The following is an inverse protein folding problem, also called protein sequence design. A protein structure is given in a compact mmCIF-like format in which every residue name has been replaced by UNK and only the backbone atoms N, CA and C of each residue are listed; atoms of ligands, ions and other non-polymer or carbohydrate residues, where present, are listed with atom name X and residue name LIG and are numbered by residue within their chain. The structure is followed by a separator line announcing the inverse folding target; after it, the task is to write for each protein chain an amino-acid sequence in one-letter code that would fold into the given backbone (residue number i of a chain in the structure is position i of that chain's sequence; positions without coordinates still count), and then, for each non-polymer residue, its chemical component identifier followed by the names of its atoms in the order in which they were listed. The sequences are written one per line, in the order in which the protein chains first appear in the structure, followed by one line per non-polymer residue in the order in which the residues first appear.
data_IF_388805765865
#
_entry.id   IF_388805765865
#
_cell.length_a   1.000
_cell.length_b   1.000
_cell.length_c   1.000
_cell.angle_alpha   90.00
_cell.angle_beta   90.00
_cell.angle_gamma   90.00
#
_symmetry.space_group_name_H-M   'P 1'
#
loop_
_entity.id
_entity.type
_entity.pdbx_description
1 polymer ?
#
# COMPACT_ATOMS: atom_id res chain seq x y z
N UNK A 1 -5.66 -10.27 -10.46
CA UNK A 1 -5.76 -10.03 -9.08
C UNK A 1 -4.51 -10.88 -8.25
N UNK A 2 -4.54 -11.72 -8.47
CA UNK A 2 -3.79 -12.69 -7.21
C UNK A 2 -2.04 -13.04 -8.16
N UNK A 3 -2.02 -13.06 -9.64
CA UNK A 3 -0.49 -12.73 -9.71
C UNK A 3 -0.04 -12.03 -9.54
N UNK A 4 -0.67 -10.69 -9.26
CA UNK A 4 0.02 -9.54 -9.09
C UNK A 4 0.04 -9.20 -7.17
N UNK A 5 -0.15 -9.64 -6.93
CA UNK A 5 -0.58 -10.04 -5.41
C UNK A 5 1.04 -10.54 -5.22
N UNK A 6 1.38 -11.78 -5.45
CA UNK A 6 2.52 -12.70 -5.01
C UNK A 6 4.08 -12.24 -6.05
N UNK A 7 3.42 -11.46 -6.71
CA UNK A 7 4.73 -10.49 -7.70
C UNK A 7 5.19 -9.57 -5.97
N UNK A 8 4.07 -8.83 -5.83
CA UNK A 8 4.45 -8.02 -4.95
C UNK A 8 4.94 -7.97 -3.11
N UNK A 9 4.35 -9.30 -2.94
CA UNK A 9 4.84 -9.76 -1.83
C UNK A 9 6.37 -10.54 -1.97
N UNK A 10 6.88 -11.16 -3.46
CA UNK A 10 8.25 -11.29 -3.69
C UNK A 10 8.95 -10.50 -3.37
N UNK A 11 8.59 -8.80 -4.13
CA UNK A 11 9.34 -8.01 -4.51
C UNK A 11 9.32 -7.37 -3.01
N UNK A 12 8.47 -7.19 -1.58
CA UNK A 12 8.56 -7.07 -0.39
C UNK A 12 10.00 -7.79 0.43
N UNK A 13 9.44 -9.08 -0.08
CA UNK A 13 10.41 -9.90 0.36
C UNK A 13 12.05 -10.34 0.47
N UNK A 14 12.30 -9.46 -1.01
CA UNK A 14 13.85 -9.10 -1.27
C UNK A 14 13.54 -8.05 -1.47
N UNK A 15 13.18 -7.24 -0.91
CA UNK A 15 13.29 -5.48 -0.63
C UNK A 15 11.88 -5.07 0.25
N UNK A 16 12.22 -5.10 2.12
CA UNK A 16 11.56 -4.71 2.45
C UNK A 16 11.19 -3.16 2.17
N UNK A 17 11.90 -2.37 1.93
CA UNK A 17 11.90 -0.86 1.98
C UNK A 17 11.31 -0.35 0.40
N UNK A 18 11.19 -1.46 -0.26
CA UNK A 18 10.39 -1.28 -1.46
C UNK A 18 9.00 -0.61 -1.64
N UNK A 19 9.05 0.63 -1.30
CA UNK A 19 7.65 1.31 -1.58
C UNK A 19 6.51 1.79 -2.29
N UNK A 20 6.92 1.19 -3.58
CA UNK A 20 6.05 1.05 -4.47
C UNK A 20 5.21 -0.38 -4.60
N UNK A 21 5.52 -1.45 -4.35
CA UNK A 21 5.15 -2.81 -4.22
C UNK A 21 4.18 -3.04 -2.69
N UNK A 22 5.00 -1.77 -1.69
CA UNK A 22 3.91 -1.86 -0.48
C UNK A 22 2.56 -1.21 -1.25
N UNK A 23 2.62 0.19 -2.00
CA UNK A 23 1.44 0.49 -2.59
C UNK A 23 0.40 0.08 -3.35
N UNK A 24 1.61 -0.74 -4.41
CA UNK A 24 0.84 -1.71 -5.10
C UNK A 24 -0.05 -2.40 -4.27
N UNK A 25 0.52 -3.64 -3.38
CA UNK A 25 -0.25 -4.44 -2.75
C UNK A 25 -1.16 -3.61 -1.47
N UNK A 26 -1.26 -2.71 -1.56
CA UNK A 26 -2.43 -2.25 -0.30
C UNK A 26 -3.29 -1.48 -1.74
N UNK A 27 -3.51 -1.32 -3.26
CA UNK A 27 -4.50 -1.46 -3.87
C UNK A 27 -5.12 -2.37 -4.14
N UNK A 28 -4.46 -3.55 -4.05
CA UNK A 28 -4.84 -4.51 -4.46
C UNK A 28 -5.90 -5.16 -2.93
N UNK A 29 -5.61 -4.83 -1.79
CA UNK A 29 -6.19 -5.38 -0.54
C UNK A 29 -7.26 -4.08 -0.83
N UNK A 30 -7.18 -2.88 -0.78
CA UNK A 30 -8.33 -1.92 -1.11
C UNK A 30 -9.52 -3.07 -1.91
N UNK A 31 -8.57 -2.83 -3.15
CA UNK A 31 -10.01 -3.77 -4.15
C UNK A 31 -10.87 -4.45 -3.60
N UNK A 32 -10.28 -5.56 -2.78
CA UNK A 32 -10.29 -6.80 -2.52
C UNK A 32 -11.56 -6.45 -0.94
N UNK A 33 -11.42 -5.37 -0.52
CA UNK A 33 -12.07 -4.86 0.81
C UNK A 33 -11.15 -5.08 1.99
N UNK A 34 -10.23 -6.09 1.45
CA UNK A 34 -9.31 -5.91 3.07
C UNK A 34 -8.66 -4.48 3.51
N UNK A 35 -9.56 -3.96 4.47
CA UNK A 35 -9.08 -2.51 4.77
C UNK A 35 -7.98 -2.46 5.18
N UNK A 36 -7.90 -3.37 6.63
CA UNK A 36 -6.93 -3.76 7.63
C UNK A 36 -5.66 -3.59 7.07
N UNK A 37 -5.58 -4.30 5.35
CA UNK A 37 -4.28 -4.93 4.85
C UNK A 37 -3.91 -3.50 4.02
N UNK A 38 -5.00 -3.48 3.43
CA UNK A 38 -4.83 -2.01 2.80
C UNK A 38 -4.40 -0.77 3.73
N UNK A 39 -4.74 -0.61 4.88
CA UNK A 39 -4.16 0.68 5.55
C UNK A 39 -2.43 0.08 6.19
N UNK A 40 -2.45 -1.03 6.59
CA UNK A 40 -0.91 -1.69 6.82
C UNK A 40 0.23 -1.29 5.68
N UNK A 41 -0.30 -1.80 4.72
CA UNK A 41 0.63 -1.64 3.28
C UNK A 41 0.69 0.05 2.80
N UNK A 42 -0.21 0.46 3.01
CA UNK A 42 -0.33 2.39 2.63
C UNK A 42 0.57 2.84 3.80
N UNK A 43 0.78 2.36 5.02
CA UNK A 43 2.09 3.08 5.99
C UNK A 43 2.82 2.64 5.87
N UNK A 44 3.68 1.41 5.42
CA UNK A 44 4.36 0.90 5.25
C UNK A 44 5.75 1.50 3.49
N UNK A 45 4.41 1.79 3.01
CA UNK A 45 4.71 2.69 1.61
C UNK A 45 5.41 4.02 1.84
N UNK A 46 4.47 4.85 2.69
CA UNK A 46 4.42 5.97 3.34
C UNK A 46 5.98 6.06 3.86
N UNK A 47 5.93 5.05 5.05
CA UNK A 47 7.93 5.13 5.43
C UNK A 47 8.78 4.95 4.95
N UNK A 48 8.49 4.50 3.53
CA UNK A 48 10.08 4.33 2.95
C UNK A 48 10.09 5.17 1.83
N UNK A 49 8.96 6.29 1.37
CA UNK A 49 9.34 7.21 0.30
C UNK A 49 9.89 8.38 0.84
N UNK A 50 11.13 8.45 0.25
CA UNK A 50 12.27 9.32 0.84
C UNK A 50 12.41 10.48 0.72
N UNK A 51 11.25 10.80 -0.54
CA UNK A 51 11.03 12.23 -0.70
C UNK A 51 9.63 12.21 -1.54
N UNK A 52 8.96 13.80 -1.48
CA UNK A 52 7.76 14.12 -2.33
C UNK A 52 7.35 13.54 -3.54
N UNK A 53 6.35 12.26 -3.41
CA UNK A 53 6.20 12.12 -4.78
C UNK A 53 4.72 11.46 -5.07
N UNK A 54 4.55 11.40 -6.41
CA UNK A 54 2.69 11.15 -6.59
C UNK A 54 2.63 9.92 -5.86
N UNK A 55 3.10 9.06 -5.70
CA UNK A 55 2.47 7.84 -5.29
C UNK A 55 2.47 8.22 -3.44
N UNK A 56 3.19 8.89 -3.01
CA UNK A 56 3.14 8.90 -1.49
C UNK A 56 2.21 9.81 -1.37
N UNK A 57 1.48 11.32 -2.35
CA UNK A 57 0.59 11.69 -2.34
C UNK A 57 -0.96 11.19 -2.51
N UNK A 58 -0.83 10.08 -3.04
CA UNK A 58 -1.90 8.84 -3.10
C UNK A 58 -2.60 7.69 -2.17
N UNK A 59 -1.24 6.96 -2.04
CA UNK A 59 -0.93 6.72 -0.52
C UNK A 59 -1.87 7.57 0.93
N UNK A 60 -1.25 8.79 0.98
CA UNK A 60 -2.32 9.81 1.87
C UNK A 60 -3.69 10.09 1.61
N UNK A 61 -3.81 10.10 0.46
CA UNK A 61 -5.08 10.55 0.12
C UNK A 61 -6.43 9.38 0.68
N UNK A 62 -5.90 8.03 0.23
CA UNK A 62 -6.65 6.94 -0.15
C UNK A 62 -6.40 6.06 1.67
N UNK A 63 -5.33 6.11 2.61
CA UNK A 63 -5.17 6.44 3.88
C UNK A 63 -6.44 7.29 4.35
N UNK A 64 -6.21 8.30 4.38
CA UNK A 64 -7.25 9.45 5.22
C UNK A 64 -8.63 8.70 4.90
N UNK A 65 -9.08 8.34 3.47
CA UNK A 65 -10.48 7.83 3.21
C UNK A 65 -10.56 6.48 3.71
N UNK A 66 -9.80 5.45 3.69
CA UNK A 66 -9.88 4.44 4.67
C UNK A 66 -9.53 4.58 6.42
N UNK A 67 -9.45 5.40 6.65
CA UNK A 67 -9.54 5.83 8.09
C UNK A 67 -10.84 6.25 8.43
N UNK A 68 -11.48 7.31 7.51
CA UNK A 68 -12.63 8.15 8.02
C UNK A 68 -13.91 7.19 8.09
N UNK A 69 -13.62 5.97 6.99
CA UNK A 69 -15.06 5.11 6.71
C UNK A 69 -15.10 4.11 7.88
N UNK A 70 -14.08 3.92 8.90
CA UNK A 70 -14.49 3.32 9.81
C UNK A 70 -15.99 3.25 10.43
N UNK A 71 -16.49 1.65 10.98
CA UNK A 71 -17.82 2.42 11.93
C UNK A 71 -17.66 2.48 13.14
#
# INVERSE_FOLDING_TARGET
FNAAKKYFQKAIKIKPSHANAHFNLALLYEKQGDRSSAIKHYKEALRYYRRPNRFQYEALKRLRRLQKTAP
#
